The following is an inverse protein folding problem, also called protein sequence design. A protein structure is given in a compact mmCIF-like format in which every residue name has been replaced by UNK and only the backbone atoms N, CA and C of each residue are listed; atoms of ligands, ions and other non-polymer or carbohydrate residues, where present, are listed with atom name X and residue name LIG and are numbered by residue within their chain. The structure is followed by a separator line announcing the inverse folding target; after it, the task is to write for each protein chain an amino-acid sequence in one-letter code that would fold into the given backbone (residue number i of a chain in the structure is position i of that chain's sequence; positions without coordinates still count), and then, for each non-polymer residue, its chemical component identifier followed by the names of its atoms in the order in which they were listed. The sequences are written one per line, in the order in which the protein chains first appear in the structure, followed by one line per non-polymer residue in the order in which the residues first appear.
data_IF_265217276851
#
_entry.id   IF_265217276851
#
_cell.length_a   1.000
_cell.length_b   1.000
_cell.length_c   1.000
_cell.angle_alpha   90.00
_cell.angle_beta   90.00
_cell.angle_gamma   90.00
#
_symmetry.space_group_name_H-M   'P 1'
#
loop_
_entity.id
_entity.type
_entity.pdbx_description
1 polymer ?
#
# COMPACT_ATOMS: atom_id res chain seq x y z
N UNK A 1 17.20 2.44 -3.15
CA UNK A 1 15.48 2.64 -2.79
C UNK A 1 14.93 1.88 -2.17
N UNK A 2 14.91 0.35 -2.82
CA UNK A 2 13.91 -0.86 -2.37
C UNK A 2 13.85 -0.80 -1.13
N UNK A 3 14.88 -0.35 -0.18
CA UNK A 3 15.18 -0.70 1.66
C UNK A 3 14.18 0.71 2.32
N UNK A 4 13.73 1.31 1.74
CA UNK A 4 12.63 2.32 2.25
C UNK A 4 11.03 2.40 1.79
N UNK A 5 10.92 1.14 0.91
CA UNK A 5 9.46 1.30 0.58
C UNK A 5 8.63 0.53 1.71
N UNK A 6 8.81 -0.52 2.33
CA UNK A 6 8.13 -1.11 3.59
C UNK A 6 7.96 -0.18 5.15
N UNK A 7 8.83 0.99 4.87
CA UNK A 7 8.10 1.64 6.29
C UNK A 7 7.80 3.25 5.57
N UNK A 8 7.92 3.57 4.57
CA UNK A 8 6.60 4.34 4.02
C UNK A 8 5.75 4.28 3.74
N UNK A 9 5.19 2.88 3.00
CA UNK A 9 4.18 2.30 2.99
C UNK A 9 3.35 2.16 4.33
N UNK A 10 3.93 1.67 5.14
CA UNK A 10 3.28 1.20 6.36
C UNK A 10 3.00 2.52 7.29
N UNK A 11 4.40 3.51 7.14
CA UNK A 11 3.66 5.17 7.78
C UNK A 11 2.63 5.86 7.05
N UNK A 12 2.23 5.59 5.63
CA UNK A 12 1.45 5.92 5.20
C UNK A 12 0.27 5.21 5.74
N UNK A 13 -0.03 4.08 5.75
CA UNK A 13 -0.93 3.34 6.10
C UNK A 13 -1.54 3.59 7.80
N UNK A 14 -0.58 3.68 8.55
CA UNK A 14 -1.11 4.12 9.89
C UNK A 14 -2.30 5.39 9.71
N UNK A 15 -2.63 5.71 8.62
CA UNK A 15 -3.32 7.06 8.59
C UNK A 15 -4.89 6.80 8.38
N UNK A 16 -4.71 5.36 7.62
CA UNK A 16 -5.69 4.30 7.81
C UNK A 16 -5.97 3.54 8.44
N UNK A 17 -5.41 3.36 9.85
CA UNK A 17 -5.38 2.34 10.41
C UNK A 17 -5.99 3.30 12.10
N UNK A 18 -7.54 3.83 12.07
CA UNK A 18 -8.28 4.03 13.22
C UNK A 18 -8.18 3.44 14.56
N UNK A 19 -8.12 1.95 14.20
CA UNK A 19 -8.21 1.26 15.57
C UNK A 19 -6.59 0.91 15.94
N UNK A 20 -5.61 1.37 15.64
CA UNK A 20 -4.72 1.46 15.95
C UNK A 20 -3.65 0.41 15.95
N UNK A 21 -4.16 -0.58 15.88
CA UNK A 21 -3.52 -2.44 15.10
C UNK A 21 -2.27 -2.18 15.06
N UNK A 22 -1.43 -2.83 15.41
CA UNK A 22 -0.04 -3.50 14.98
C UNK A 22 -0.29 -3.95 13.49
N UNK A 23 0.30 -2.91 12.53
CA UNK A 23 -0.09 -3.39 11.21
C UNK A 23 1.45 -4.10 10.55
N UNK A 24 1.27 -5.27 10.02
CA UNK A 24 1.67 -6.14 9.76
C UNK A 24 1.76 -6.58 8.02
N UNK A 25 2.67 -7.78 7.88
CA UNK A 25 2.62 -8.14 6.36
C UNK A 25 1.13 -8.35 5.94
N UNK A 26 0.68 -9.28 7.44
CA UNK A 26 -0.99 -10.17 7.15
C UNK A 26 -1.66 -9.29 7.24
N UNK A 27 -1.71 -8.52 7.67
CA UNK A 27 -3.06 -7.26 8.03
C UNK A 27 -3.53 -7.13 6.43
N UNK A 28 -4.50 -7.43 6.87
CA UNK A 28 -5.90 -7.19 5.49
C UNK A 28 -6.64 -5.86 5.40
N UNK A 29 -5.88 -5.47 3.77
CA UNK A 29 -5.89 -3.91 3.87
C UNK A 29 -7.97 -3.67 4.40
N UNK A 30 -8.55 -4.05 3.51
CA UNK A 30 -10.13 -3.99 3.97
C UNK A 30 -10.89 -4.49 5.19
N UNK A 31 -10.61 -5.53 6.04
CA UNK A 31 -11.02 -6.33 7.07
C UNK A 31 -10.80 -5.92 8.15
N UNK A 32 -8.76 -5.36 8.69
CA UNK A 32 -8.52 -5.19 9.38
C UNK A 32 -8.44 -3.46 9.25
N UNK A 33 -8.10 -2.67 8.42
CA UNK A 33 -7.73 -1.38 8.35
C UNK A 33 -8.90 -0.22 7.61
N UNK A 34 -9.54 -0.84 6.96
CA UNK A 34 -11.02 -0.67 6.58
C UNK A 34 -10.93 0.12 5.45
N UNK A 35 -10.06 -0.52 4.56
CA UNK A 35 -9.54 0.25 3.42
C UNK A 35 -10.39 -0.40 2.34
N UNK A 36 -11.61 0.29 2.13
CA UNK A 36 -12.03 -0.05 0.92
C UNK A 36 -11.75 -0.04 -0.66
N UNK A 37 -12.70 -0.53 -1.39
CA UNK A 37 -11.88 -0.04 -2.97
C UNK A 37 -11.68 1.79 -3.64
N UNK A 38 -12.41 2.33 -2.58
CA UNK A 38 -12.39 3.92 -3.07
C UNK A 38 -11.25 4.31 -2.06
N UNK A 39 -11.31 3.47 -1.10
CA UNK A 39 -9.79 4.31 -0.07
C UNK A 39 -8.26 3.64 -0.63
N UNK A 40 -8.50 2.21 -1.42
CA UNK A 40 -7.29 1.73 -2.04
C UNK A 40 -6.93 2.67 -2.98
N UNK A 41 -7.97 2.96 -3.76
CA UNK A 41 -7.41 4.11 -4.72
C UNK A 41 -6.80 5.33 -4.31
N UNK A 42 -6.70 5.87 -3.41
CA UNK A 42 -6.58 7.51 -2.75
C UNK A 42 -5.36 6.84 -2.00
N UNK A 43 -4.87 5.57 -1.63
CA UNK A 43 -3.52 5.33 -0.68
C UNK A 43 -2.62 4.96 -2.20
N UNK A 44 -3.16 3.97 -3.18
CA UNK A 44 -2.12 3.91 -4.70
C UNK A 44 -2.03 5.14 -4.99
N UNK A 45 -2.66 6.17 -5.17
CA UNK A 45 -2.51 7.41 -5.73
C UNK A 45 -1.04 7.95 -5.10
N UNK A 46 -1.78 8.01 -3.61
CA UNK A 46 -0.38 8.86 -2.75
C UNK A 46 0.87 7.59 -3.02
N UNK A 47 0.65 6.88 -3.07
CA UNK A 47 1.97 6.08 -3.75
C UNK A 47 3.12 6.64 -4.71
N UNK A 48 2.03 6.38 -5.78
CA UNK A 48 2.21 6.73 -7.24
C UNK A 48 3.44 8.38 -6.68
N UNK A 49 2.46 9.17 -6.72
CA UNK A 49 3.35 10.31 -6.26
C UNK A 49 4.28 10.50 -5.21
N UNK A 50 4.28 9.49 -4.28
CA UNK A 50 5.45 9.28 -3.41
C UNK A 50 6.90 8.95 -4.10
N UNK A 51 6.26 7.58 -4.50
CA UNK A 51 7.35 6.68 -4.87
C UNK A 51 7.46 7.47 -6.29
N UNK A 52 7.06 8.21 -7.54
CA UNK A 52 7.04 8.53 -9.34
C UNK A 52 7.31 7.47 -9.47
N UNK A 53 5.83 6.56 -9.19
CA UNK A 53 5.46 5.20 -10.40
C UNK A 53 4.41 5.49 -10.27
N UNK A 54 4.30 4.23 -11.82
CA UNK A 54 2.67 4.26 -12.33
C UNK A 54 1.82 2.72 -11.95
N UNK A 55 0.89 3.54 -10.98
CA UNK A 55 0.38 1.40 -10.81
C UNK A 55 -0.75 1.19 -11.46
N UNK A 56 -0.86 -0.01 -12.46
CA UNK A 56 -1.80 -0.07 -13.33
C UNK A 56 -3.18 -0.87 -12.40
N UNK A 57 -4.43 -0.01 -12.40
CA UNK A 57 -5.85 -0.13 -11.66
C UNK A 57 -5.74 -1.72 -11.25
N UNK A 58 -5.79 -2.60 -12.32
CA UNK A 58 -5.69 -4.25 -12.62
C UNK A 58 -5.42 -4.94 -11.48
N UNK A 59 -3.81 -4.33 -10.90
CA UNK A 59 -3.24 -4.79 -9.74
C UNK A 59 -3.64 -3.92 -8.63
N UNK A 60 -4.22 -3.41 -8.56
CA UNK A 60 -4.70 -2.10 -7.42
C UNK A 60 -5.96 -3.34 -7.02
N UNK A 61 -6.40 -3.77 -8.09
CA UNK A 61 -7.70 -4.35 -7.71
C UNK A 61 -7.58 -5.95 -7.19
N UNK A 62 -5.95 -6.65 -7.38
CA UNK A 62 -5.57 -7.70 -6.34
C UNK A 62 -5.28 -7.85 -4.88
N UNK A 63 -4.99 -6.23 -4.46
CA UNK A 63 -4.50 -6.56 -3.26
C UNK A 63 -5.54 -6.50 -1.96
N UNK A 64 -4.73 -7.50 -1.26
CA UNK A 64 -5.68 -7.94 -0.04
C UNK A 64 -5.02 -7.58 1.25
N UNK A 65 -3.38 -7.77 0.77
CA UNK A 65 -2.85 -7.46 2.54
C UNK A 65 -1.84 -6.33 2.36
N UNK A 66 -1.38 -5.79 3.73
CA UNK A 66 -0.40 -5.24 3.40
C UNK A 66 0.65 -5.39 2.43
N UNK A 67 1.25 -6.58 2.86
CA UNK A 67 2.29 -7.47 2.50
C UNK A 67 2.19 -7.30 0.74
N UNK A 68 0.70 -7.55 -0.12
CA UNK A 68 0.56 -7.25 -1.70
C UNK A 68 0.84 -5.88 -1.97
N UNK A 69 0.64 -4.91 -0.87
CA UNK A 69 0.98 -3.66 -1.55
C UNK A 69 2.44 -3.61 -1.52
N UNK A 70 3.42 -3.68 -0.66
CA UNK A 70 4.80 -3.21 -0.64
C UNK A 70 5.26 -3.53 -1.67
N UNK A 71 5.13 -5.26 -1.79
CA UNK A 71 5.69 -5.83 -2.87
C UNK A 71 5.16 -5.27 -4.41
N UNK A 72 4.29 -4.63 -4.35
CA UNK A 72 3.90 -4.22 -5.46
C UNK A 72 4.45 -2.89 -6.19
N UNK A 73 4.81 -2.06 -4.29
CA UNK A 73 5.32 -0.66 -4.68
C UNK A 73 6.61 -1.34 -5.51
N UNK A 74 7.58 -2.29 -4.22
CA UNK A 74 8.80 -2.25 -4.50
C UNK A 74 9.08 -3.16 -6.18
N UNK A 75 8.10 -3.91 -6.82
CA UNK A 75 8.40 -4.53 -8.35
C UNK A 75 8.27 -3.19 -8.80
N UNK A 76 7.28 -2.10 -8.90
CA UNK A 76 7.03 -0.91 -9.52
C UNK A 76 8.20 -0.22 -9.87
N UNK A 77 9.15 0.11 -8.12
CA UNK A 77 10.23 1.26 -8.14
C UNK A 77 11.96 0.34 -8.57
N UNK A 78 11.64 -0.83 -8.73
CA UNK A 78 12.70 -1.64 -9.40
C UNK A 78 12.86 -1.71 -10.77
N UNK A 79 11.54 -1.26 -11.36
CA UNK A 79 11.62 -1.37 -12.76
C UNK A 79 12.01 0.09 -13.66
N UNK A 80 12.04 1.13 -12.66
CA UNK A 80 11.97 2.06 -13.00
C UNK A 80 13.52 2.58 -12.47
#
# INVERSE_FOLDING_TARGET
MAQQVEPQVLALLERYNPKKIEVTRETALGDDLNIDSVAAMDVVMEIEDMFEIDVPINQVADLRTVGDLVDLVRRQVEKD
#
